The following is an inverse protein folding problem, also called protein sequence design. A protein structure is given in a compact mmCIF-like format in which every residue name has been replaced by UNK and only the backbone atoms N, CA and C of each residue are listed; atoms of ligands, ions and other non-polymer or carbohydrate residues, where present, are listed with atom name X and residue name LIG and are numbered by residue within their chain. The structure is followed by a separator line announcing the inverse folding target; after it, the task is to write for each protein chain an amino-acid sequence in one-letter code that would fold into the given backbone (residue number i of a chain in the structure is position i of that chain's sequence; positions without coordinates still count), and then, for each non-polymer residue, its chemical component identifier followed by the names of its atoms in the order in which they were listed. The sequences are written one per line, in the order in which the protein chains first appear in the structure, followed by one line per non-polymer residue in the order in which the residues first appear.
data_IF_205021377378
#
_entry.id   IF_205021377378
#
_cell.length_a   1.000
_cell.length_b   1.000
_cell.length_c   1.000
_cell.angle_alpha   90.00
_cell.angle_beta   90.00
_cell.angle_gamma   90.00
#
_symmetry.space_group_name_H-M   'P 1'
#
loop_
_entity.id
_entity.type
_entity.pdbx_description
1 polymer ?
#
# COMPACT_ATOMS: atom_id res chain seq x y z
N UNK A 1 -52.18 -98.96 6.56
CA UNK A 1 -50.57 -98.51 5.44
C UNK A 1 -50.16 -96.83 5.71
N UNK A 2 -49.56 -97.38 7.10
CA UNK A 2 -48.03 -96.52 7.28
C UNK A 2 -47.96 -94.84 7.69
N UNK A 3 -47.58 -94.56 8.75
CA UNK A 3 -46.48 -94.71 9.02
C UNK A 3 -45.95 -93.35 9.61
N UNK A 4 -45.80 -92.46 10.84
CA UNK A 4 -44.58 -92.54 11.00
C UNK A 4 -43.87 -90.99 10.87
N UNK A 5 -42.87 -90.10 11.61
CA UNK A 5 -42.71 -89.94 12.96
C UNK A 5 -42.21 -87.63 12.89
N UNK A 6 -42.94 -87.86 13.51
CA UNK A 6 -42.59 -87.10 14.85
C UNK A 6 -41.60 -85.56 14.80
N UNK A 7 -41.86 -84.92 16.03
CA UNK A 7 -40.98 -84.75 17.47
C UNK A 7 -40.02 -83.48 16.53
N UNK A 8 -39.92 -82.48 17.68
CA UNK A 8 -40.57 -81.57 18.56
C UNK A 8 -40.06 -80.12 18.91
N UNK A 9 -40.42 -79.31 19.70
CA UNK A 9 -39.64 -78.33 20.52
C UNK A 9 -39.33 -77.25 20.08
N UNK A 10 -39.28 -76.10 20.61
CA UNK A 10 -39.75 -75.56 21.58
C UNK A 10 -39.40 -73.63 21.43
N UNK A 11 -40.51 -73.33 21.99
CA UNK A 11 -40.47 -71.75 23.01
C UNK A 11 -39.42 -70.46 22.10
N UNK A 12 -39.51 -69.47 21.99
CA UNK A 12 -39.24 -68.49 22.66
C UNK A 12 -39.77 -66.78 22.50
N UNK A 13 -40.07 -66.43 23.32
CA UNK A 13 -41.02 -64.99 23.21
C UNK A 13 -40.11 -63.89 22.32
N UNK A 14 -39.87 -62.86 22.11
CA UNK A 14 -39.81 -61.19 22.66
C UNK A 14 -39.65 -60.09 21.53
N UNK A 15 -39.77 -58.72 21.95
CA UNK A 15 -40.20 -57.38 21.14
C UNK A 15 -39.39 -57.34 20.41
N UNK A 16 -38.97 -55.98 19.38
CA UNK A 16 -38.68 -54.80 19.97
C UNK A 16 -39.50 -53.64 18.86
N UNK A 17 -39.85 -52.60 19.16
CA UNK A 17 -40.36 -51.46 18.10
C UNK A 17 -38.96 -50.77 17.86
N UNK A 18 -39.36 -50.20 16.39
CA UNK A 18 -38.52 -49.09 15.94
C UNK A 18 -38.61 -48.03 14.93
N UNK A 19 -38.38 -46.67 15.49
CA UNK A 19 -38.70 -45.22 15.14
C UNK A 19 -37.40 -44.95 13.98
N UNK A 20 -37.68 -43.71 12.59
CA UNK A 20 -37.26 -42.86 12.74
C UNK A 20 -36.92 -41.98 11.29
N UNK A 21 -37.70 -41.02 10.85
CA UNK A 21 -37.17 -40.10 10.14
C UNK A 21 -36.07 -38.98 10.03
N UNK A 22 -35.79 -39.23 11.15
CA UNK A 22 -35.16 -37.28 11.80
C UNK A 22 -33.51 -37.00 10.62
N UNK A 23 -33.01 -38.02 10.37
CA UNK A 23 -31.78 -38.10 9.41
C UNK A 23 -31.65 -37.51 8.24
N UNK A 24 -32.30 -36.90 7.53
CA UNK A 24 -32.23 -36.09 6.49
C UNK A 24 -32.53 -34.69 6.52
N UNK A 25 -33.32 -34.38 7.14
CA UNK A 25 -32.70 -32.75 7.52
C UNK A 25 -31.71 -32.38 8.28
N UNK A 26 -31.14 -32.97 9.06
CA UNK A 26 -29.80 -32.52 10.19
C UNK A 26 -28.64 -32.44 8.95
N UNK A 27 -28.69 -33.58 8.10
CA UNK A 27 -27.74 -33.59 6.91
C UNK A 27 -27.97 -32.13 5.63
N UNK A 28 -29.11 -31.80 5.60
CA UNK A 28 -29.31 -30.86 4.28
C UNK A 28 -28.66 -29.53 5.87
N UNK A 29 -29.36 -29.34 6.49
CA UNK A 29 -28.74 -28.32 7.80
C UNK A 29 -26.97 -28.09 7.85
N UNK A 30 -26.38 -29.25 7.78
CA UNK A 30 -24.52 -29.27 8.12
C UNK A 30 -24.17 -29.01 6.65
N UNK A 31 -24.91 -29.58 5.25
CA UNK A 31 -24.59 -29.09 3.97
C UNK A 31 -24.37 -27.87 3.74
N UNK A 32 -25.33 -26.76 4.06
CA UNK A 32 -25.75 -25.47 4.48
C UNK A 32 -25.04 -24.67 5.35
N UNK A 33 -24.63 -25.25 5.61
CA UNK A 33 -23.65 -24.88 6.98
C UNK A 33 -22.08 -24.85 6.71
N UNK A 34 -21.82 -25.95 5.60
CA UNK A 34 -21.00 -26.26 5.33
C UNK A 34 -20.58 -25.02 4.13
N UNK A 35 -21.43 -24.75 3.51
CA UNK A 35 -21.44 -23.73 2.15
C UNK A 35 -20.85 -22.35 2.95
N UNK A 36 -21.77 -22.12 3.81
CA UNK A 36 -22.01 -20.80 4.58
C UNK A 36 -20.38 -20.34 5.39
N UNK A 37 -20.02 -21.58 5.99
CA UNK A 37 -18.59 -21.33 6.25
C UNK A 37 -17.23 -21.54 5.45
N UNK A 38 -17.53 -21.50 3.84
CA UNK A 38 -16.92 -21.82 2.48
C UNK A 38 -16.74 -20.18 2.47
N UNK A 39 -17.68 -19.50 2.80
CA UNK A 39 -17.95 -17.90 2.90
C UNK A 39 -17.31 -17.40 3.52
N UNK A 40 -16.15 -17.67 4.71
CA UNK A 40 -14.99 -16.61 5.27
C UNK A 40 -14.52 -16.22 4.28
N UNK A 41 -14.84 -14.37 3.73
CA UNK A 41 -13.52 -13.74 3.31
C UNK A 41 -12.67 -13.45 3.97
N UNK A 42 -11.35 -14.45 4.53
CA UNK A 42 -10.40 -14.15 4.83
C UNK A 42 -9.75 -13.33 4.26
N UNK A 43 -10.07 -11.89 5.19
CA UNK A 43 -9.13 -10.58 4.90
C UNK A 43 -7.90 -10.94 5.45
N UNK A 44 -7.27 -11.36 4.39
CA UNK A 44 -5.61 -11.72 4.12
C UNK A 44 -4.93 -10.51 4.52
N UNK A 45 -4.42 -10.38 5.54
CA UNK A 45 -3.97 -9.05 5.64
C UNK A 45 -2.53 -8.79 4.81
N UNK A 46 -2.83 -7.84 3.71
CA UNK A 46 -2.18 -7.90 2.66
C UNK A 46 -1.00 -6.73 3.10
N UNK A 47 0.39 -7.03 3.50
CA UNK A 47 1.82 -6.13 4.12
C UNK A 47 2.19 -5.32 2.92
N UNK A 48 1.97 -4.03 3.09
CA UNK A 48 2.38 -3.32 1.61
C UNK A 48 3.53 -3.34 1.10
N UNK A 49 4.03 -4.01 0.07
CA UNK A 49 4.95 -4.15 -0.69
C UNK A 49 5.47 -3.48 -1.63
N UNK A 50 6.53 -3.49 -2.50
CA UNK A 50 7.12 -2.96 -3.31
C UNK A 50 6.35 -3.79 -4.93
N UNK A 51 5.74 -2.85 -5.58
CA UNK A 51 4.97 -3.92 -7.00
C UNK A 51 5.66 -2.62 -8.24
N UNK A 52 5.75 -3.44 -9.48
CA UNK A 52 5.37 -2.58 -10.56
C UNK A 52 4.29 -2.64 -10.93
N UNK A 53 3.66 -1.27 -11.62
CA UNK A 53 2.69 -0.72 -12.28
C UNK A 53 2.86 -1.30 -13.88
N UNK A 54 1.80 -1.50 -14.15
CA UNK A 54 1.29 -1.88 -15.70
C UNK A 54 1.74 -0.16 -16.79
N UNK A 55 2.25 0.78 -16.24
CA UNK A 55 2.19 2.23 -17.02
C UNK A 55 3.07 2.00 -17.80
N UNK A 56 3.45 3.05 -18.74
CA UNK A 56 4.74 2.66 -20.02
C UNK A 56 5.89 2.64 -19.51
N UNK A 57 6.06 3.34 -18.07
CA UNK A 57 7.75 3.79 -17.53
C UNK A 57 7.42 2.32 -16.19
N UNK A 58 6.57 1.76 -16.16
CA UNK A 58 6.55 0.76 -14.92
C UNK A 58 7.42 1.37 -14.02
N UNK A 59 6.40 2.62 -13.18
CA UNK A 59 6.36 2.98 -11.65
C UNK A 59 6.29 1.87 -11.01
N UNK A 60 7.02 2.61 -9.73
CA UNK A 60 7.06 1.34 -8.28
C UNK A 60 5.78 1.87 -7.51
N UNK A 61 4.68 0.95 -7.67
CA UNK A 61 3.98 1.06 -6.59
C UNK A 61 3.91 0.58 -5.36
N UNK A 62 3.02 0.44 -4.73
CA UNK A 62 2.68 -0.36 -2.99
C UNK A 62 1.42 -1.06 -3.54
N UNK A 63 1.53 -2.71 -3.11
CA UNK A 63 0.78 -3.39 -3.16
C UNK A 63 -0.18 -3.50 -2.20
N UNK A 64 -1.67 -2.95 -2.26
CA UNK A 64 -2.54 -2.75 -1.09
C UNK A 64 -3.93 -2.99 -1.58
N UNK A 65 -4.57 -3.45 -0.87
CA UNK A 65 -5.56 -3.28 -1.30
C UNK A 65 -7.03 -2.26 -2.33
N UNK A 66 -7.31 -2.52 -2.91
CA UNK A 66 -7.98 -1.53 -3.99
C UNK A 66 -8.90 -0.52 -2.89
N UNK A 67 -9.27 -0.66 -2.16
CA UNK A 67 -10.14 0.35 -1.25
C UNK A 67 -9.13 1.32 -0.36
N UNK A 68 -8.13 0.86 -0.01
CA UNK A 68 -6.99 1.40 1.04
C UNK A 68 -6.78 2.36 -0.32
N UNK A 69 -6.00 2.13 -1.26
CA UNK A 69 -5.50 2.86 -2.46
C UNK A 69 -6.45 3.89 -3.04
N UNK A 70 -7.48 3.68 -3.08
CA UNK A 70 -8.33 4.54 -2.94
C UNK A 70 -8.69 5.57 -2.31
N UNK A 71 -8.79 5.22 -0.81
CA UNK A 71 -8.78 5.97 0.38
C UNK A 71 -7.85 6.97 0.53
N UNK A 72 -6.91 6.54 0.14
CA UNK A 72 -5.74 7.48 0.12
C UNK A 72 -5.13 8.38 -0.29
N UNK A 73 -5.68 8.72 -1.69
CA UNK A 73 -6.31 9.45 -2.96
C UNK A 73 -4.98 8.75 -4.11
N UNK A 74 -4.50 7.25 -3.97
CA UNK A 74 -3.61 6.94 -4.71
C UNK A 74 -4.50 6.06 -5.58
N UNK A 75 -3.49 5.75 -6.98
CA UNK A 75 -4.20 4.93 -8.14
C UNK A 75 -4.21 3.91 -8.36
N UNK A 76 -4.85 2.98 -8.50
CA UNK A 76 -4.47 1.66 -9.21
C UNK A 76 -4.02 1.29 -10.60
N UNK A 77 -2.80 0.81 -10.63
CA UNK A 77 -2.18 1.17 -12.24
C UNK A 77 -1.30 -0.13 -11.99
N UNK A 78 -2.18 -1.47 -11.77
CA UNK A 78 -1.94 -2.99 -12.20
C UNK A 78 -2.80 -3.55 -10.80
N UNK A 79 -2.00 -5.05 -11.14
CA UNK A 79 -2.56 -6.09 -9.44
C UNK A 79 -1.41 -6.60 -9.34
N UNK A 80 -1.61 -7.30 -7.86
CA UNK A 80 -0.68 -7.96 -7.19
C UNK A 80 -1.53 -8.63 -6.14
N UNK A 81 -0.60 -9.75 -5.60
CA UNK A 81 -1.68 -11.15 -4.87
C UNK A 81 -2.46 -11.40 -5.50
N UNK A 82 -2.14 -12.31 -6.93
CA UNK A 82 -2.65 -13.01 -8.23
C UNK A 82 -3.78 -12.27 -7.93
N UNK A 83 -4.00 -10.86 -8.31
CA UNK A 83 -5.46 -9.91 -8.33
C UNK A 83 -6.15 -9.85 -6.95
N UNK A 84 -5.62 -10.12 -6.05
CA UNK A 84 -6.70 -9.91 -4.61
C UNK A 84 -6.05 -8.67 -4.28
N UNK A 85 -4.99 -8.04 -4.97
CA UNK A 85 -4.62 -6.69 -4.76
C UNK A 85 -4.24 -5.54 -5.55
N UNK A 86 -4.09 -4.42 -5.80
CA UNK A 86 -3.85 -3.54 -6.20
C UNK A 86 -2.42 -2.58 -6.50
N UNK A 87 -1.65 -2.50 -7.65
CA UNK A 87 -0.41 -1.69 -7.16
C UNK A 87 -0.83 -0.51 -7.50
N UNK A 88 -0.85 0.02 -6.37
CA UNK A 88 -0.99 1.32 -5.80
C UNK A 88 0.20 2.69 -6.44
N UNK A 89 -0.33 3.62 -7.02
CA UNK A 89 0.46 4.31 -7.06
C UNK A 89 0.00 5.71 -6.39
N UNK A 90 1.08 6.49 -5.87
CA UNK A 90 0.91 7.29 -4.48
C UNK A 90 1.42 8.67 -5.44
N UNK A 91 0.68 9.56 -5.68
CA UNK A 91 1.34 10.82 -6.56
C UNK A 91 0.18 11.80 -5.68
N UNK A 92 1.38 12.70 -5.36
CA UNK A 92 0.81 14.21 -4.62
C UNK A 92 1.75 15.06 -5.30
N UNK A 93 0.94 16.67 -4.93
CA UNK A 93 1.28 17.42 -6.07
C UNK A 93 1.35 18.75 -4.48
N UNK A 94 1.30 19.65 -4.62
CA UNK A 94 1.87 21.34 -3.82
C UNK A 94 0.72 21.40 -2.80
N UNK A 95 0.53 22.01 -1.59
CA UNK A 95 -0.42 21.93 -0.34
C UNK A 95 -1.08 20.46 0.30
N UNK A 96 -0.39 19.60 -0.46
CA UNK A 96 -1.10 18.17 0.62
C UNK A 96 0.29 17.78 1.52
N UNK A 97 -0.62 16.48 1.96
CA UNK A 97 0.09 15.67 2.74
C UNK A 97 -0.15 14.06 2.61
N UNK A 98 1.45 13.38 2.93
CA UNK A 98 1.25 12.18 3.07
C UNK A 98 1.89 11.40 3.84
N UNK A 99 1.19 10.15 4.10
CA UNK A 99 1.72 9.35 5.21
C UNK A 99 2.31 7.47 4.39
N UNK A 100 1.83 7.63 3.19
CA UNK A 100 2.29 6.44 2.32
C UNK A 100 3.29 6.34 1.70
N UNK A 101 4.10 5.38 2.11
CA UNK A 101 5.10 4.80 1.90
C UNK A 101 5.27 4.75 0.07
N UNK A 102 6.38 5.31 -0.73
CA UNK A 102 6.91 5.31 -1.87
C UNK A 102 5.53 6.34 -2.94
N UNK A 103 5.50 7.56 -2.11
CA UNK A 103 5.12 8.80 -2.37
C UNK A 103 5.70 9.59 -3.80
N UNK A 104 5.19 9.80 -5.21
CA UNK A 104 5.43 10.53 -6.03
C UNK A 104 5.52 11.90 -5.86
N UNK A 105 6.38 12.96 -5.64
CA UNK A 105 5.98 14.61 -5.66
C UNK A 105 6.03 15.22 -6.54
N UNK A 106 5.46 15.59 -7.46
CA UNK A 106 5.02 16.19 -8.96
C UNK A 106 4.68 17.30 -8.59
N UNK A 107 5.21 17.92 -10.23
CA UNK A 107 4.41 19.55 -10.14
C UNK A 107 3.07 19.06 -10.40
N UNK A 108 2.19 20.59 -9.76
CA UNK A 108 0.96 20.15 -10.28
C UNK A 108 0.68 21.03 -11.59
N UNK A 109 -1.05 20.71 -12.18
CA UNK A 109 -0.97 21.20 -12.60
C UNK A 109 -1.43 22.57 -12.97
N UNK A 110 -1.32 23.10 -12.11
CA UNK A 110 -1.53 25.32 -12.35
C UNK A 110 0.05 25.57 -11.69
N UNK A 111 0.79 26.09 -11.74
CA UNK A 111 2.09 26.58 -11.94
C UNK A 111 1.91 27.58 -10.09
N UNK A 112 2.22 27.28 -9.39
CA UNK A 112 2.35 27.93 -7.87
C UNK A 112 3.78 28.32 -7.73
N UNK A 113 4.21 29.25 -6.58
CA UNK A 113 5.11 29.79 -6.30
C UNK A 113 5.96 29.30 -5.24
N UNK A 114 4.88 28.88 -3.93
CA UNK A 114 5.41 28.06 -3.37
C UNK A 114 4.39 26.52 -2.85
N UNK A 115 5.09 25.42 -3.15
CA UNK A 115 4.79 24.16 -3.55
C UNK A 115 5.22 23.27 -2.41
N UNK A 116 4.53 23.41 -0.78
CA UNK A 116 4.70 22.15 -0.10
C UNK A 116 3.66 21.08 -0.17
N UNK A 117 5.17 19.88 -0.17
CA UNK A 117 4.63 18.39 0.73
C UNK A 117 4.84 18.53 1.58
N UNK A 118 3.80 17.92 2.50
CA UNK A 118 4.14 17.41 4.38
C UNK A 118 4.04 15.92 4.40
N UNK A 119 4.96 15.09 4.30
CA UNK A 119 5.66 14.11 4.52
C UNK A 119 5.24 13.82 6.06
N UNK A 120 3.88 12.46 6.23
CA UNK A 120 4.22 12.26 7.87
C UNK A 120 4.41 10.74 7.82
N UNK A 121 5.03 10.76 8.88
CA UNK A 121 5.95 9.52 9.10
C UNK A 121 4.94 8.09 9.23
N UNK A 122 4.71 6.67 8.52
CA UNK A 122 4.06 5.97 8.48
C UNK A 122 4.41 5.28 9.63
N UNK A 123 5.16 5.25 10.35
CA UNK A 123 5.47 4.53 11.67
C UNK A 123 6.63 5.56 12.66
N UNK A 124 6.47 4.77 13.98
CA UNK A 124 7.28 5.36 14.64
C UNK A 124 8.93 4.70 14.83
N UNK A 125 9.10 3.85 13.58
CA UNK A 125 9.96 2.97 13.09
C UNK A 125 10.93 3.60 12.26
N UNK A 126 10.74 4.59 11.97
CA UNK A 126 11.01 5.74 11.02
C UNK A 126 12.21 6.18 11.07
N UNK A 127 13.36 6.18 10.37
CA UNK A 127 14.87 6.98 11.02
C UNK A 127 15.20 7.86 9.48
N UNK A 128 14.86 7.38 8.25
CA UNK A 128 15.59 7.84 6.96
C UNK A 128 14.28 8.22 5.93
N UNK A 129 14.44 9.26 5.17
CA UNK A 129 13.80 9.36 3.97
C UNK A 129 14.83 9.13 2.85
N UNK A 130 14.59 8.90 2.07
CA UNK A 130 15.16 8.44 0.62
C UNK A 130 14.36 9.69 -0.38
N UNK A 131 14.94 10.02 -1.08
CA UNK A 131 14.38 10.92 -2.03
C UNK A 131 15.30 10.70 -3.50
N UNK A 132 14.65 9.78 -3.97
CA UNK A 132 14.83 9.65 -5.54
C UNK A 132 14.10 10.56 -6.59
N UNK A 133 15.14 11.29 -7.71
CA UNK A 133 15.12 12.37 -8.22
C UNK A 133 14.44 11.52 -9.20
N UNK A 134 13.23 11.10 -9.58
CA UNK A 134 13.06 10.32 -10.85
C UNK A 134 13.76 11.15 -12.07
N UNK A 135 12.65 12.61 -12.37
CA UNK A 135 13.27 13.39 -13.40
C UNK A 135 13.01 14.58 -12.39
N UNK A 136 14.65 15.57 -12.53
CA UNK A 136 14.14 17.04 -11.59
C UNK A 136 15.16 18.04 -12.15
N UNK A 137 14.37 19.07 -13.23
CA UNK A 137 15.27 20.03 -13.28
C UNK A 137 14.18 21.14 -13.07
N UNK A 138 15.46 21.76 -12.29
CA UNK A 138 15.01 23.22 -11.84
C UNK A 138 15.88 24.46 -12.85
N UNK A 139 15.79 26.01 -12.08
CA UNK A 139 16.52 26.85 -12.45
C UNK A 139 18.19 26.34 -12.02
N UNK A 140 18.97 26.58 -12.53
CA UNK A 140 20.36 26.50 -12.25
C UNK A 140 20.98 27.28 -11.02
N UNK A 141 21.83 26.88 -10.63
CA UNK A 141 22.36 27.97 -9.27
C UNK A 141 22.71 29.62 -10.41
N UNK A 142 22.78 30.77 -9.39
CA UNK A 142 24.04 31.78 -9.95
C UNK A 142 25.41 31.14 -9.97
N UNK A 143 26.12 32.11 -10.24
CA UNK A 143 27.70 32.08 -10.68
C UNK A 143 28.32 31.91 -9.33
N UNK A 144 27.76 32.68 -8.60
CA UNK A 144 28.15 32.05 -6.79
C UNK A 144 27.89 30.60 -6.01
N UNK A 145 27.20 29.58 -6.67
CA UNK A 145 26.25 28.86 -6.59
C UNK A 145 25.39 28.76 -5.62
N UNK A 146 24.70 30.02 -5.98
CA UNK A 146 23.42 29.64 -4.98
C UNK A 146 21.98 29.29 -5.85
N UNK A 147 21.33 29.27 -5.19
CA UNK A 147 19.84 28.43 -5.46
C UNK A 147 19.03 29.88 -5.51
N UNK A 148 19.18 30.99 -6.78
CA UNK A 148 18.44 32.05 -6.13
C UNK A 148 16.82 32.32 -6.72
N UNK A 149 16.64 31.23 -8.10
CA UNK A 149 15.24 31.76 -8.85
C UNK A 149 14.56 30.73 -8.25
N UNK A 150 14.95 29.11 -8.20
CA UNK A 150 13.95 28.00 -8.27
C UNK A 150 14.80 27.01 -6.67
N UNK A 151 14.27 26.87 -6.16
CA UNK A 151 15.22 25.73 -5.37
C UNK A 151 14.27 24.53 -4.43
N UNK A 152 14.56 23.73 -4.36
CA UNK A 152 13.73 22.59 -2.95
C UNK A 152 14.90 23.20 -1.39
N UNK A 153 13.70 22.66 -1.04
CA UNK A 153 14.34 23.28 0.78
C UNK A 153 13.27 21.25 1.19
N UNK A 154 14.14 21.24 2.30
CA UNK A 154 13.64 19.90 2.74
C UNK A 154 14.07 20.79 4.60
N UNK A 155 12.73 20.29 5.08
CA UNK A 155 12.80 20.67 6.28
C UNK A 155 12.05 19.84 7.36
N UNK A 156 11.79 20.24 8.45
CA UNK A 156 11.72 18.89 9.63
C UNK A 156 13.11 18.49 10.09
N UNK A 157 12.50 17.11 10.28
CA UNK A 157 13.21 16.48 10.83
C UNK A 157 14.80 16.58 11.46
N UNK A 158 15.71 15.94 11.43
CA UNK A 158 17.08 16.59 11.88
C UNK A 158 18.59 16.50 11.47
N UNK A 159 18.12 16.43 10.15
CA UNK A 159 19.46 16.79 8.84
C UNK A 159 19.13 18.10 8.49
N UNK A 160 20.10 18.72 8.57
CA UNK A 160 19.65 20.14 7.84
C UNK A 160 20.61 19.97 6.46
N UNK A 161 19.72 19.92 4.83
CA UNK A 161 19.99 20.18 3.97
C UNK A 161 20.14 21.20 3.73
N UNK A 162 21.16 21.61 2.32
CA UNK A 162 21.47 23.15 1.36
C UNK A 162 20.10 23.24 0.53
N UNK A 163 19.80 24.36 0.19
CA UNK A 163 18.56 24.29 -0.75
C UNK A 163 19.11 23.94 -2.30
N UNK A 164 18.42 23.15 -2.55
CA UNK A 164 18.96 22.38 -4.09
C UNK A 164 17.94 22.69 -5.19
N UNK A 165 18.85 23.50 -6.25
CA UNK A 165 18.41 23.13 -7.65
C UNK A 165 19.22 22.71 -8.53
N UNK A 166 18.83 23.23 -9.94
CA UNK A 166 19.56 22.80 -11.44
C UNK A 166 19.08 21.14 -11.29
N UNK A 167 20.13 20.86 -12.10
CA UNK A 167 19.58 18.94 -12.67
C UNK A 167 20.00 18.24 -11.84
N UNK A 168 18.80 17.34 -10.95
CA UNK A 168 19.27 16.34 -10.32
C UNK A 168 18.74 15.17 -11.26
N UNK A 169 18.17 14.86 -11.91
CA UNK A 169 17.15 13.94 -12.78
C UNK A 169 18.65 12.90 -12.54
N UNK A 170 17.73 11.10 -11.89
CA UNK A 170 18.47 10.26 -11.72
C UNK A 170 19.58 10.06 -10.53
N UNK A 171 19.59 11.20 -9.28
CA UNK A 171 20.49 11.36 -8.40
C UNK A 171 19.32 10.83 -6.96
N UNK A 172 19.95 10.45 -6.01
CA UNK A 172 19.28 10.42 -4.79
C UNK A 172 19.81 11.09 -3.76
N UNK A 173 19.21 11.62 -2.50
CA UNK A 173 19.75 12.06 -1.29
C UNK A 173 18.77 10.89 -0.14
N UNK A 174 19.11 10.55 0.96
CA UNK A 174 18.98 10.15 1.83
C UNK A 174 19.14 11.55 3.02
N UNK A 175 17.83 11.48 4.05
CA UNK A 175 17.14 12.83 4.54
C UNK A 175 17.22 12.06 6.15
N UNK A 176 18.08 12.50 6.88
CA UNK A 176 17.65 11.58 8.44
C UNK A 176 16.18 12.30 9.28
N UNK A 177 15.30 11.74 9.57
CA UNK A 177 14.34 12.02 10.48
C UNK A 177 13.86 11.83 11.74
N UNK A 178 13.71 13.03 12.63
CA UNK A 178 13.28 12.35 14.38
C UNK A 178 11.72 12.92 14.52
N UNK A 179 10.95 12.03 14.95
CA UNK A 179 9.73 12.49 15.34
C UNK A 179 9.34 13.77 16.14
N UNK A 180 10.73 13.76 17.06
CA UNK A 180 10.17 15.08 18.16
C UNK A 180 10.16 16.08 17.52
N UNK A 181 10.51 16.27 16.13
CA UNK A 181 10.97 17.63 15.80
C UNK A 181 9.72 17.84 15.14
N UNK A 182 8.85 16.69 14.45
CA UNK A 182 7.14 16.87 13.68
C UNK A 182 7.61 16.66 12.18
N UNK A 183 6.98 16.99 11.41
CA UNK A 183 6.61 16.23 10.16
C UNK A 183 7.49 16.75 9.02
N UNK A 184 8.04 16.42 8.32
CA UNK A 184 9.14 16.58 7.31
C UNK A 184 8.14 17.14 6.20
N UNK A 185 8.97 18.16 5.21
CA UNK A 185 8.50 18.86 4.77
C UNK A 185 8.97 19.38 3.22
N UNK A 186 9.13 18.78 2.16
CA UNK A 186 9.48 19.60 0.80
C UNK A 186 8.94 20.14 0.17
N UNK A 187 9.73 21.45 -0.13
CA UNK A 187 8.73 22.86 -0.41
C UNK A 187 9.96 23.11 -1.68
N UNK A 188 8.97 23.27 -3.20
CA UNK A 188 9.71 24.02 -3.79
C UNK A 188 9.26 25.39 -3.95
N UNK A 189 10.06 26.12 -4.01
CA UNK A 189 10.07 27.45 -3.70
C UNK A 189 10.50 28.33 -5.26
N UNK A 190 9.84 28.87 -5.92
CA UNK A 190 10.28 29.45 -6.78
C UNK A 190 9.90 31.40 -6.92
N UNK A 191 11.18 31.96 -7.08
CA UNK A 191 10.58 33.99 -6.84
C UNK A 191 9.46 33.79 -7.81
N UNK A 192 9.50 33.37 -9.78
CA UNK A 192 8.51 33.83 -10.14
C UNK A 192 7.93 32.69 -10.82
N UNK A 193 7.24 32.76 -11.90
CA UNK A 193 6.68 31.81 -12.76
C UNK A 193 6.88 31.83 -14.05
N UNK A 194 7.58 33.11 -14.40
CA UNK A 194 8.26 33.03 -16.06
C UNK A 194 9.27 32.19 -16.27
N UNK A 195 9.60 31.13 -15.48
CA UNK A 195 11.26 30.14 -15.73
C UNK A 195 9.56 28.88 -16.02
N UNK A 196 10.35 28.45 -17.86
CA UNK A 196 9.55 27.74 -18.52
C UNK A 196 10.21 26.42 -18.78
N UNK A 197 9.79 25.01 -18.61
CA UNK A 197 10.84 23.77 -18.24
C UNK A 197 11.36 23.46 -17.15
N UNK A 198 10.44 23.56 -16.03
CA UNK A 198 10.82 23.32 -14.44
C UNK A 198 10.22 22.14 -14.63
N UNK A 199 10.46 20.98 -14.08
CA UNK A 199 9.90 19.58 -13.73
C UNK A 199 10.52 19.05 -12.64
N UNK A 200 9.59 18.48 -11.84
CA UNK A 200 10.03 17.27 -10.84
C UNK A 200 8.89 16.61 -10.51
N UNK A 201 9.64 15.34 -10.26
CA UNK A 201 9.42 13.85 -9.95
C UNK A 201 10.48 13.30 -8.80
N UNK A 202 9.28 13.51 -7.59
CA UNK A 202 11.05 13.01 -6.40
C UNK A 202 10.35 11.85 -5.88
N UNK A 203 10.62 10.38 -6.11
CA UNK A 203 10.15 9.52 -5.09
C UNK A 203 10.60 9.54 -3.64
N UNK A 204 9.63 9.64 -2.75
CA UNK A 204 9.70 10.00 -1.19
C UNK A 204 9.62 8.02 -0.52
N UNK A 205 10.47 7.63 -0.03
CA UNK A 205 10.59 6.39 0.30
C UNK A 205 11.03 6.78 1.93
N UNK A 206 10.11 6.70 2.79
CA UNK A 206 10.67 6.28 4.37
C UNK A 206 11.07 4.70 4.53
N UNK A 207 12.70 4.54 5.39
CA UNK A 207 12.99 3.79 5.35
C UNK A 207 13.19 3.45 6.98
N UNK A 208 12.68 1.90 7.28
CA UNK A 208 12.59 1.20 8.56
C UNK A 208 14.05 2.28 9.54
N UNK A 209 13.98 2.29 10.66
CA UNK A 209 15.23 2.34 11.44
C UNK A 209 16.07 0.95 11.32
N UNK A 210 15.35 0.02 11.36
CA UNK A 210 16.21 -1.59 11.38
C UNK A 210 16.61 -1.81 10.07
N UNK A 211 16.32 -1.35 9.30
CA UNK A 211 16.59 -1.51 7.30
C UNK A 211 18.18 -1.69 7.92
N UNK A 212 19.27 -2.49 7.30
CA UNK A 212 20.54 -2.29 6.98
C UNK A 212 20.65 -1.86 5.73
N UNK A 213 21.72 -1.18 5.63
CA UNK A 213 22.53 -0.21 4.55
C UNK A 213 22.45 -1.29 3.07
#
# INVERSE_FOLDING_TARGET
AAVWVAVAAALASSSTNNEAPERIEENQELQSQEERDKKTLILAQINPTQCTTNDAIHTLGTCMPLVECRSTGGVAKGYCVSGLAVCCLATRTCNTATRQNNTYFVNPSSPELTCPLTINLMSNNICQLRLDFIEFILSQPSSDSVCDTELLIVSGGSSNLPAICGTMTGQHIYYTVDQSVGPVKLTIDRKDLTSSGNVWNIKVTQIPCDSSP
#
